data_IF_173529042915
#
_entry.id   IF_173529042915
#
_cell.length_a   1.000
_cell.length_b   1.000
_cell.length_c   1.000
_cell.angle_alpha   90.00
_cell.angle_beta   90.00
_cell.angle_gamma   90.00
#
_symmetry.space_group_name_H-M   'P 1'
#
loop_
_entity.id
_entity.type
_entity.pdbx_description
1 polymer ?
#
# COMPACT_ATOMS: atom_id res chain seq x y z
N UNK A 1 -2.46 -13.94 -14.13
CA UNK A 1 -2.19 -14.59 -13.17
C UNK A 1 -2.06 -13.17 -12.24
N UNK A 2 -1.41 -12.21 -12.41
CA UNK A 2 -1.49 -11.22 -11.20
C UNK A 2 -3.02 -10.29 -10.52
N UNK A 3 -4.16 -10.75 -11.46
CA UNK A 3 -5.46 -10.45 -11.39
C UNK A 3 -6.84 -11.68 -10.99
N UNK A 4 -6.33 -12.11 -11.97
CA UNK A 4 -7.40 -13.66 -12.00
C UNK A 4 -7.09 -14.57 -11.13
N UNK A 5 -5.80 -14.74 -10.38
CA UNK A 5 -4.98 -15.81 -9.76
C UNK A 5 -4.16 -16.38 -11.01
N UNK A 6 -3.51 -17.63 -10.05
CA UNK A 6 -2.58 -18.82 -10.91
C UNK A 6 -3.36 -19.49 -11.11
N UNK A 7 -4.18 -20.10 -10.46
CA UNK A 7 -5.38 -21.36 -10.80
C UNK A 7 -5.98 -21.10 -12.55
N UNK A 8 -7.01 -20.20 -12.52
CA UNK A 8 -7.80 -20.01 -13.54
C UNK A 8 -6.79 -19.22 -14.83
N UNK A 9 -5.73 -18.61 -14.54
CA UNK A 9 -4.61 -18.82 -15.68
C UNK A 9 -4.10 -20.04 -16.28
N UNK A 10 -4.47 -20.01 -17.95
CA UNK A 10 -3.57 -20.86 -18.15
C UNK A 10 -2.57 -20.68 -19.23
N UNK A 11 -1.42 -21.53 -19.76
CA UNK A 11 -0.63 -21.60 -20.72
C UNK A 11 -0.94 -20.76 -21.69
N UNK A 12 -2.25 -21.61 -22.12
CA UNK A 12 -3.09 -20.89 -23.20
C UNK A 12 -3.52 -19.57 -23.67
N UNK A 13 -4.07 -19.19 -22.24
CA UNK A 13 -3.74 -17.44 -22.10
C UNK A 13 -2.61 -16.45 -22.12
N UNK A 14 -1.55 -17.17 -21.58
CA UNK A 14 -0.60 -16.70 -21.73
C UNK A 14 0.19 -16.32 -23.11
N UNK A 15 -0.37 -17.13 -23.56
CA UNK A 15 0.41 -17.63 -25.23
C UNK A 15 -0.36 -16.51 -26.11
N UNK A 16 -1.72 -16.44 -25.61
CA UNK A 16 -2.68 -15.45 -26.90
C UNK A 16 -2.47 -14.12 -26.00
N UNK A 17 -2.13 -13.84 -24.80
CA UNK A 17 -2.21 -12.56 -24.91
C UNK A 17 -0.88 -12.08 -24.90
N UNK A 18 0.52 -12.73 -24.91
CA UNK A 18 1.91 -12.10 -25.45
C UNK A 18 2.16 -12.62 -26.75
N UNK A 19 0.92 -12.80 -27.47
CA UNK A 19 0.91 -13.44 -28.97
C UNK A 19 2.02 -13.88 -29.18
N UNK A 20 2.35 -14.70 -28.71
CA UNK A 20 3.36 -16.18 -29.30
C UNK A 20 2.58 -16.95 -30.23
N UNK A 21 3.54 -17.30 -30.92
CA UNK A 21 3.19 -18.75 -32.11
C UNK A 21 2.56 -20.13 -31.67
N UNK A 22 3.17 -20.44 -30.49
CA UNK A 22 2.19 -21.43 -29.81
C UNK A 22 3.29 -22.14 -28.60
N UNK A 23 2.79 -23.03 -28.05
CA UNK A 23 3.67 -23.30 -26.80
C UNK A 23 4.53 -23.61 -26.93
N UNK A 24 5.21 -24.26 -28.04
CA UNK A 24 6.77 -24.64 -28.63
C UNK A 24 7.69 -22.63 -28.25
N UNK A 25 6.98 -22.03 -28.28
CA UNK A 25 7.63 -20.82 -27.94
C UNK A 25 7.55 -20.52 -26.37
N UNK A 26 6.33 -20.69 -25.82
CA UNK A 26 6.58 -20.82 -24.60
C UNK A 26 7.25 -21.42 -23.66
N UNK A 27 7.60 -22.93 -23.49
CA UNK A 27 8.54 -23.71 -23.07
C UNK A 27 9.79 -23.57 -23.52
N UNK A 28 10.07 -22.59 -25.02
CA UNK A 28 11.91 -22.28 -24.81
C UNK A 28 11.91 -21.63 -23.82
N UNK A 29 11.55 -20.54 -23.15
CA UNK A 29 11.25 -19.32 -21.68
C UNK A 29 11.21 -20.14 -20.46
N UNK A 30 10.13 -21.18 -20.60
CA UNK A 30 9.61 -21.41 -19.24
C UNK A 30 9.24 -23.00 -19.33
N UNK A 31 10.10 -24.53 -18.30
CA UNK A 31 9.41 -25.17 -18.33
C UNK A 31 8.31 -25.53 -18.01
N UNK A 32 7.75 -25.09 -17.25
CA UNK A 32 5.95 -25.33 -16.34
C UNK A 32 5.63 -23.80 -16.20
N UNK A 33 3.81 -23.96 -16.55
CA UNK A 33 3.07 -22.87 -15.85
C UNK A 33 3.86 -22.35 -14.26
N UNK A 34 4.08 -23.21 -13.61
CA UNK A 34 4.62 -22.94 -12.15
C UNK A 34 6.43 -21.98 -12.37
N UNK A 35 7.03 -22.43 -13.02
CA UNK A 35 8.22 -21.69 -13.32
C UNK A 35 7.75 -20.20 -13.72
N UNK A 36 6.75 -19.90 -14.62
CA UNK A 36 6.27 -18.88 -14.77
C UNK A 36 5.37 -18.36 -13.81
N UNK A 37 4.83 -18.64 -13.04
CA UNK A 37 4.72 -17.98 -11.64
C UNK A 37 5.59 -17.84 -10.71
N UNK A 38 6.18 -18.17 -10.57
CA UNK A 38 7.54 -17.72 -9.79
C UNK A 38 8.23 -17.04 -10.67
N UNK A 39 8.56 -16.51 -12.08
CA UNK A 39 9.04 -15.20 -12.13
C UNK A 39 7.73 -14.42 -12.61
N UNK A 40 6.69 -14.73 -12.73
CA UNK A 40 5.53 -13.41 -12.22
C UNK A 40 5.64 -12.78 -10.58
N UNK A 41 5.69 -13.69 -9.51
CA UNK A 41 5.68 -13.05 -7.98
C UNK A 41 6.98 -12.30 -7.91
N UNK A 42 7.95 -12.94 -8.53
CA UNK A 42 9.83 -12.40 -8.20
C UNK A 42 9.38 -10.49 -9.07
N UNK A 43 8.69 -10.89 -9.80
CA UNK A 43 8.68 -9.27 -10.73
C UNK A 43 7.67 -8.47 -10.10
N UNK A 44 6.76 -9.38 -9.74
CA UNK A 44 5.73 -8.26 -8.52
C UNK A 44 6.54 -7.36 -7.01
N UNK A 45 7.02 -8.25 -6.49
CA UNK A 45 8.10 -8.04 -5.37
C UNK A 45 8.88 -7.21 -5.65
N UNK A 46 10.14 -7.06 -7.23
CA UNK A 46 10.26 -6.34 -7.28
C UNK A 46 9.68 -4.42 -7.75
N UNK A 47 9.17 -4.63 -8.68
CA UNK A 47 7.87 -3.39 -8.52
C UNK A 47 7.45 -3.00 -6.88
N UNK A 48 6.92 -3.86 -6.11
CA UNK A 48 6.89 -3.15 -5.12
C UNK A 48 8.03 -2.89 -4.23
N UNK A 49 9.11 -3.44 -4.40
CA UNK A 49 10.06 -3.16 -3.74
C UNK A 49 10.73 -1.54 -4.29
N UNK A 50 10.63 -1.17 -5.64
CA UNK A 50 10.84 -0.17 -6.25
C UNK A 50 10.01 1.17 -6.00
N UNK A 51 9.04 0.80 -6.49
CA UNK A 51 7.61 1.73 -6.01
C UNK A 51 7.04 2.24 -4.72
N UNK A 52 6.88 0.53 -4.04
CA UNK A 52 5.88 0.90 -2.85
C UNK A 52 6.98 0.87 -1.36
N UNK A 53 7.96 0.28 -1.68
CA UNK A 53 9.06 0.23 -0.48
C UNK A 53 9.86 1.52 -0.88
N UNK A 54 10.16 2.39 -1.59
CA UNK A 54 11.07 3.39 -2.03
C UNK A 54 10.95 4.42 -0.95
N UNK A 55 9.65 4.76 -0.44
CA UNK A 55 9.62 6.03 0.61
C UNK A 55 10.03 5.58 1.74
N UNK A 56 10.11 4.28 2.24
CA UNK A 56 10.75 3.82 3.62
C UNK A 56 12.23 3.95 3.57
N UNK A 57 13.00 4.32 2.75
CA UNK A 57 14.46 4.73 2.43
C UNK A 57 14.69 6.01 1.80
N UNK A 58 13.67 6.94 1.93
CA UNK A 58 14.03 8.76 1.87
C UNK A 58 14.52 9.10 2.42
N UNK A 59 15.73 9.38 3.06
CA UNK A 59 16.64 9.92 3.91
C UNK A 59 15.83 11.17 4.65
N UNK A 60 15.67 12.15 3.87
CA UNK A 60 15.35 13.37 3.81
C UNK A 60 13.92 13.41 5.04
N UNK A 61 13.09 12.36 5.29
CA UNK A 61 11.83 12.36 5.70
C UNK A 61 12.12 11.41 7.04
N UNK A 62 11.69 11.80 8.42
CA UNK A 62 11.93 10.89 9.40
C UNK A 62 11.55 9.52 9.71
N UNK A 63 11.67 8.70 9.99
CA UNK A 63 11.57 7.16 10.24
C UNK A 63 9.87 6.90 10.12
N UNK A 64 9.38 7.46 11.34
CA UNK A 64 8.14 7.15 11.64
C UNK A 64 7.00 8.20 10.35
N UNK A 65 7.44 8.66 9.86
CA UNK A 65 6.85 9.59 9.13
C UNK A 65 7.09 8.97 7.94
N UNK A 66 7.74 8.49 7.18
CA UNK A 66 8.36 7.36 5.93
C UNK A 66 7.21 6.34 6.12
N UNK A 67 6.98 5.58 7.20
CA UNK A 67 6.12 4.57 7.91
C UNK A 67 4.81 4.90 7.55
N UNK A 68 4.46 6.21 7.79
CA UNK A 68 3.15 6.91 8.02
C UNK A 68 2.35 7.19 6.34
N UNK A 69 4.06 7.70 6.06
CA UNK A 69 3.53 7.79 3.76
C UNK A 69 3.51 6.05 3.24
N UNK A 70 4.40 5.33 3.21
CA UNK A 70 4.17 4.06 3.29
C UNK A 70 2.76 3.57 2.86
N UNK A 71 2.35 3.37 4.45
CA UNK A 71 0.91 2.96 4.79
C UNK A 71 -0.21 3.80 3.87
N UNK A 72 -0.45 4.86 4.01
CA UNK A 72 -1.29 6.29 2.81
C UNK A 72 -0.71 5.77 1.51
N UNK A 73 0.67 5.57 0.95
CA UNK A 73 0.59 4.90 -0.18
C UNK A 73 -0.24 3.89 -0.68
N UNK A 74 0.26 2.99 0.26
CA UNK A 74 -0.55 1.44 -0.10
C UNK A 74 -2.44 1.76 -0.30
N UNK A 75 -2.68 2.31 1.05
CA UNK A 75 -4.22 2.82 0.58
C UNK A 75 -4.77 3.61 -0.06
N UNK A 76 -3.81 4.62 -0.89
CA UNK A 76 -4.29 5.08 -2.14
C UNK A 76 -3.81 4.43 -3.37
N UNK A 77 -2.81 3.54 -3.62
CA UNK A 77 -2.79 3.04 -4.72
C UNK A 77 -4.07 1.54 -4.66
N UNK A 78 -4.40 1.20 -3.05
CA UNK A 78 -6.04 0.31 -3.43
C UNK A 78 -7.05 0.89 -4.43
N UNK A 79 -7.53 2.22 -3.33
CA UNK A 79 -8.61 2.94 -3.80
C UNK A 79 -8.45 3.61 -5.07
N UNK A 80 -7.16 3.67 -5.85
CA UNK A 80 -7.15 3.90 -7.27
C UNK A 80 -7.84 2.86 -8.17
N UNK A 81 -7.35 1.63 -7.38
CA UNK A 81 -7.44 0.45 -8.31
C UNK A 81 -9.00 0.03 -7.78
N UNK A 82 -9.72 0.94 -7.08
CA UNK A 82 -10.98 0.33 -6.98
C UNK A 82 -11.49 -0.73 -5.86
N UNK A 83 -10.85 -0.68 -5.52
CA UNK A 83 -10.59 -1.56 -4.54
C UNK A 83 -10.58 -2.96 -4.60
N UNK A 84 -9.83 -2.91 -6.10
CA UNK A 84 -9.70 -4.61 -6.55
C UNK A 84 -8.64 -5.01 -6.56
N UNK A 85 -8.66 -6.76 -6.55
CA UNK A 85 -7.17 -7.80 -6.43
C UNK A 85 -6.76 -7.75 -4.72
N UNK A 86 -6.29 -6.61 -4.38
CA UNK A 86 -5.96 -6.43 -2.21
C UNK A 86 -4.59 -6.67 -3.02
N UNK A 87 -4.03 -7.58 -1.85
CA UNK A 87 -2.63 -7.60 -2.05
C UNK A 87 -2.34 -8.73 -2.47
N UNK A 88 -1.78 -8.60 -3.69
CA UNK A 88 -1.30 -9.61 -5.18
C UNK A 88 -0.24 -10.63 -4.12
N UNK A 89 0.15 -10.24 -2.74
CA UNK A 89 1.06 -11.44 -2.14
C UNK A 89 0.36 -12.37 -1.49
N UNK A 90 -1.02 -11.66 -0.54
CA UNK A 90 -1.69 -12.07 0.02
C UNK A 90 -2.75 -13.16 -0.51
N UNK A 91 -3.42 -12.67 -1.74
CA UNK A 91 -4.08 -13.34 -2.60
C UNK A 91 -3.41 -15.05 -2.80
N UNK A 92 -2.11 -14.33 -3.85
CA UNK A 92 -0.94 -15.60 -4.16
C UNK A 92 -0.86 -17.03 -2.92
N UNK A 93 -0.67 -16.34 -1.78
CA UNK A 93 -0.38 -16.62 -0.43
C UNK A 93 -2.21 -17.55 -0.16
N UNK A 94 -2.93 -16.86 -0.57
CA UNK A 94 -4.26 -18.17 0.25
C UNK A 94 -4.74 -19.19 -1.39
N UNK A 95 -4.45 -18.81 -2.29
CA UNK A 95 -4.39 -19.47 -3.34
C UNK A 95 -3.40 -20.95 -3.43
N UNK A 96 -2.18 -20.90 -3.02
CA UNK A 96 -0.93 -21.59 -3.21
C UNK A 96 -0.59 -22.33 -2.08
N UNK A 97 -0.67 -21.41 -0.90
CA UNK A 97 0.51 -21.90 -0.07
C UNK A 97 -0.05 -23.21 0.92
N UNK A 98 -1.44 -23.72 0.86
CA UNK A 98 -1.51 -25.46 1.42
C UNK A 98 -0.75 -26.18 -0.20
N UNK A 99 -0.71 -25.54 -0.95
CA UNK A 99 -1.26 -26.83 -2.35
C UNK A 99 0.39 -26.61 -2.74
N UNK A 100 0.60 -25.96 -2.82
CA UNK A 100 2.26 -25.65 -3.52
C UNK A 100 3.46 -25.20 -2.68
N UNK A 101 4.22 -26.05 -3.01
CA UNK A 101 5.19 -25.88 -1.35
C UNK A 101 6.48 -24.87 -2.14
N UNK A 102 6.71 -24.94 -3.32
CA UNK A 102 7.33 -23.98 -4.03
C UNK A 102 6.70 -22.48 -3.82
N UNK A 103 5.61 -22.39 -3.94
CA UNK A 103 4.95 -21.11 -3.96
C UNK A 103 5.09 -20.27 -2.84
N UNK A 104 4.27 -21.30 -1.36
CA UNK A 104 4.51 -20.99 0.08
C UNK A 104 6.26 -20.86 0.15
N UNK A 105 7.15 -21.24 -0.04
CA UNK A 105 8.77 -20.81 0.75
C UNK A 105 8.82 -19.31 -0.34
N UNK A 106 8.67 -19.29 -1.76
CA UNK A 106 8.98 -18.11 -1.96
C UNK A 106 8.17 -17.09 -1.74
N UNK A 107 6.76 -17.12 -1.08
CA UNK A 107 5.83 -16.04 -0.44
C UNK A 107 6.32 -16.04 0.62
N UNK A 108 6.62 -16.76 1.76
CA UNK A 108 7.56 -16.37 2.56
C UNK A 108 8.72 -15.66 2.67
N UNK A 109 9.24 -16.12 1.87
CA UNK A 109 10.91 -15.12 1.86
C UNK A 109 10.29 -13.66 1.13
N UNK A 110 9.15 -13.49 0.54
CA UNK A 110 8.44 -11.76 0.21
C UNK A 110 8.04 -11.49 1.33
N UNK A 111 7.39 -12.20 2.15
CA UNK A 111 6.91 -11.37 3.61
C UNK A 111 7.95 -10.94 3.87
N UNK A 112 9.11 -11.64 4.79
CA UNK A 112 10.28 -11.74 5.60
C UNK A 112 11.17 -10.28 5.07
N UNK A 113 11.18 -10.21 3.86
CA UNK A 113 12.16 -9.05 3.25
C UNK A 113 11.08 -7.63 3.52
N UNK A 114 10.06 -8.12 2.86
CA UNK A 114 9.39 -6.67 3.49
C UNK A 114 9.17 -6.24 5.10
N UNK A 115 9.01 -7.16 6.10
CA UNK A 115 9.21 -7.37 7.60
C UNK A 115 11.15 -6.73 7.62
N UNK A 116 11.57 -7.19 7.07
CA UNK A 116 13.13 -6.78 7.24
C UNK A 116 12.71 -5.00 7.24
N UNK A 117 12.57 -4.77 6.13
CA UNK A 117 12.65 -3.35 5.45
C UNK A 117 11.86 -2.44 6.46
N UNK A 118 10.96 -2.77 6.94
CA UNK A 118 9.62 -2.39 8.25
C UNK A 118 10.75 -2.20 9.46
N UNK A 119 11.68 -2.95 9.86
CA UNK A 119 12.06 -3.52 11.15
C UNK A 119 13.49 -2.58 10.88
N UNK A 120 14.13 -2.80 9.89
CA UNK A 120 15.28 -1.71 9.65
C UNK A 120 14.71 -0.17 10.07
N UNK A 121 13.52 0.40 9.07
CA UNK A 121 12.94 1.56 9.54
C UNK A 121 12.70 1.93 11.08
N UNK A 122 11.73 1.06 11.75
CA UNK A 122 11.76 1.16 13.09
C UNK A 122 12.88 0.94 13.99
N UNK A 123 14.00 0.58 13.51
CA UNK A 123 15.67 0.37 14.27
C UNK A 123 16.39 1.44 14.18
N UNK A 124 15.69 2.19 12.94
CA UNK A 124 16.07 3.90 12.71
C UNK A 124 15.79 4.66 13.83
N UNK A 125 14.31 4.27 13.94
CA UNK A 125 13.27 5.05 15.06
C UNK A 125 13.47 4.97 16.29
N UNK A 126 14.34 3.72 16.66
CA UNK A 126 14.73 3.47 18.11
C UNK A 126 14.77 4.32 18.71
N UNK A 127 15.37 5.85 18.74
CA UNK A 127 15.71 6.74 19.58
C UNK A 127 14.58 7.18 20.57
N UNK A 128 13.14 7.26 19.65
CA UNK A 128 12.03 7.92 19.27
C UNK A 128 11.28 6.82 20.20
N UNK A 129 11.41 5.40 20.05
CA UNK A 129 10.43 4.44 20.83
C UNK A 129 10.72 3.58 22.61
N UNK A 130 10.06 3.39 22.54
CA UNK A 130 9.87 2.95 24.39
C UNK A 130 11.00 1.45 23.99
N UNK A 131 11.62 1.53 25.29
CA UNK A 131 12.82 0.58 25.45
C UNK A 131 12.28 -0.89 24.88
N UNK A 132 11.19 -0.99 25.65
CA UNK A 132 10.16 -2.41 25.84
C UNK A 132 10.17 -2.95 24.33
N UNK A 133 9.34 -2.02 22.96
CA UNK A 133 9.23 -2.48 21.57
C UNK A 133 10.28 -3.31 21.15
N UNK A 134 9.67 -4.44 20.95
CA UNK A 134 9.93 -5.31 20.14
C UNK A 134 10.02 -5.09 18.25
N UNK A 135 11.10 -4.80 17.45
CA UNK A 135 11.08 -3.72 16.60
C UNK A 135 10.59 -5.05 15.38
N UNK A 136 10.81 -6.15 15.61
CA UNK A 136 10.80 -7.44 14.41
C UNK A 136 8.87 -7.45 14.91
N UNK A 137 8.64 -7.65 15.93
CA UNK A 137 7.01 -7.74 16.00
C UNK A 137 6.11 -7.37 15.70
N UNK A 138 6.40 -5.88 15.42
CA UNK A 138 5.93 -4.62 15.23
C UNK A 138 5.64 -4.58 13.88
N UNK A 139 6.93 -4.51 13.38
CA UNK A 139 6.96 -5.06 11.78
C UNK A 139 6.08 -5.94 11.21
N UNK A 140 6.05 -7.30 11.82
CA UNK A 140 4.99 -8.54 11.42
C UNK A 140 3.57 -7.98 11.42
N UNK A 141 3.51 -7.28 12.79
CA UNK A 141 2.31 -6.92 13.04
C UNK A 141 1.29 -6.04 11.91
N UNK A 142 2.21 -4.47 11.72
CA UNK A 142 2.13 -3.78 10.68
C UNK A 142 1.84 -4.71 9.13
N UNK A 143 2.13 -5.59 8.84
CA UNK A 143 2.25 -6.64 7.69
C UNK A 143 0.93 -7.23 8.03
N UNK A 144 0.27 -7.47 8.92
CA UNK A 144 -0.59 -8.93 9.04
C UNK A 144 -1.88 -7.96 9.26
N UNK A 145 -1.55 -6.64 9.56
CA UNK A 145 -2.49 -5.69 9.96
C UNK A 145 -3.30 -5.20 8.17
N UNK A 146 -2.18 -4.55 7.59
CA UNK A 146 -2.37 -4.21 6.51
C UNK A 146 -2.68 -5.36 5.15
N UNK A 147 -2.25 -6.42 5.52
CA UNK A 147 -2.86 -7.48 4.32
C UNK A 147 -4.40 -7.83 4.44
N UNK A 148 -4.94 -7.79 5.94
CA UNK A 148 -6.15 -7.83 6.77
C UNK A 148 -6.95 -7.20 6.25
N UNK A 149 -6.35 -5.83 6.20
CA UNK A 149 -6.99 -4.44 5.40
C UNK A 149 -7.11 -4.54 3.94
N UNK A 150 -6.26 -4.82 3.36
CA UNK A 150 -6.51 -4.96 1.93
C UNK A 150 -7.52 -6.08 1.75
N UNK A 151 -7.78 -7.46 2.39
CA UNK A 151 -8.53 -8.27 2.24
C UNK A 151 -9.99 -7.86 2.16
N UNK A 152 -9.84 -7.20 3.76
CA UNK A 152 -11.10 -6.69 4.29
C UNK A 152 -11.78 -5.79 2.94
N UNK A 153 -10.92 -4.72 2.78
CA UNK A 153 -11.50 -3.47 1.22
C UNK A 153 -11.77 -4.31 0.01
N UNK A 154 -11.07 -5.45 0.21
CA UNK A 154 -11.24 -5.49 -1.26
C UNK A 154 -13.05 -6.63 -0.97
N UNK A 155 -13.24 -7.15 -0.04
CA UNK A 155 -14.46 -7.75 -0.20
C UNK A 155 -15.40 -6.63 0.30
N UNK A 156 -15.41 -5.95 1.27
CA UNK A 156 -16.13 -4.98 1.25
C UNK A 156 -16.88 -3.37 0.37
N UNK A 157 -15.30 -3.12 -0.61
CA UNK A 157 -15.70 -2.34 -1.89
C UNK A 157 -15.69 -1.09 -0.39
N UNK A 158 -15.03 -0.89 0.59
CA UNK A 158 -15.37 -0.14 1.45
C UNK A 158 -14.10 0.50 1.77
N UNK A 159 -13.72 1.87 1.00
CA UNK A 159 -12.75 2.76 1.09
C UNK A 159 -12.46 3.69 2.42
N UNK A 160 -13.90 3.41 3.21
CA UNK A 160 -13.37 4.67 4.32
C UNK A 160 -12.97 3.44 5.17
N UNK A 161 -13.69 2.45 5.04
CA UNK A 161 -13.36 1.42 6.14
C UNK A 161 -11.56 1.08 6.43
N UNK A 162 -11.19 0.64 5.06
CA UNK A 162 -9.56 0.93 4.84
C UNK A 162 -8.67 2.37 5.29
N UNK A 163 -9.31 3.46 5.05
CA UNK A 163 -8.79 4.49 5.64
C UNK A 163 -8.90 4.11 6.95
N UNK A 164 -10.10 3.98 7.80
CA UNK A 164 -10.00 3.69 9.32
C UNK A 164 -8.80 2.84 9.70
N UNK A 165 -8.84 1.86 9.21
CA UNK A 165 -7.73 0.83 9.67
C UNK A 165 -6.46 1.52 9.55
N UNK A 166 -6.00 1.78 8.56
CA UNK A 166 -4.60 2.74 8.45
C UNK A 166 -4.72 3.55 9.40
N UNK A 167 -5.30 4.45 9.62
CA UNK A 167 -5.67 5.05 10.15
C UNK A 167 -5.41 4.89 12.30
N UNK A 168 -5.72 3.38 12.32
CA UNK A 168 -6.16 3.08 13.68
C UNK A 168 -4.31 2.34 13.87
N UNK A 169 -4.02 1.80 12.94
CA UNK A 169 -2.40 1.11 12.84
C UNK A 169 -1.50 2.59 12.54
N UNK A 170 -1.83 3.74 12.46
CA UNK A 170 -0.54 4.59 12.56
C UNK A 170 -0.81 5.29 13.79
N UNK A 171 -2.04 5.41 14.68
CA UNK A 171 -2.05 5.38 15.68
C UNK A 171 -1.56 4.21 16.42
N UNK A 172 -1.79 3.37 16.60
CA UNK A 172 -1.30 2.11 17.29
C UNK A 172 0.46 2.30 17.73
N UNK A 173 0.80 2.41 16.18
CA UNK A 173 2.37 2.52 15.98
C UNK A 173 3.21 4.06 17.33
N UNK A 174 2.02 5.14 16.95
CA UNK A 174 2.52 6.58 17.77
C UNK A 174 2.06 5.71 19.08
N UNK A 175 1.08 4.92 20.03
CA UNK A 175 1.55 4.74 20.99
C UNK A 175 2.88 3.99 21.43
N UNK A 176 3.73 3.76 20.78
CA UNK A 176 5.04 3.15 21.05
C UNK A 176 6.04 4.18 20.91
N UNK A 177 5.96 5.18 20.69
CA UNK A 177 6.76 6.50 20.80
C UNK A 177 6.76 7.25 22.15
N UNK A 178 8.16 7.16 22.65
CA UNK A 178 8.28 8.39 23.74
C UNK A 178 7.72 9.53 23.59
N UNK A 179 7.10 9.47 24.98
CA UNK A 179 6.81 11.08 25.32
C UNK A 179 7.61 12.15 25.30
N UNK A 180 8.57 12.48 24.11
CA UNK A 180 9.63 13.57 24.23
C UNK A 180 9.27 14.92 25.04
N UNK A 181 9.36 14.78 25.95
CA UNK A 181 8.80 15.81 26.93
C UNK A 181 9.41 17.00 26.44
N UNK A 182 9.06 18.58 26.55
CA UNK A 182 9.77 19.65 26.14
C UNK A 182 11.47 19.87 26.37
N UNK A 183 11.90 19.48 24.73
CA UNK A 183 13.82 19.30 25.38
C UNK A 183 13.63 20.80 26.61
N UNK A 184 14.41 20.02 27.53
CA UNK A 184 15.21 20.62 29.05
C UNK A 184 15.57 21.84 27.78
N UNK A 185 15.61 23.19 27.48
CA UNK A 185 16.36 23.99 26.97
C UNK A 185 15.49 25.54 27.09
N UNK A 186 14.25 25.24 26.47
CA UNK A 186 13.93 26.74 26.36
C UNK A 186 12.77 26.96 27.45
N UNK A 187 13.75 28.16 27.98
CA UNK A 187 12.89 28.78 29.32
C UNK A 187 12.05 29.19 28.33
N UNK A 188 10.52 29.54 29.17
CA UNK A 188 9.43 30.14 28.77
C UNK A 188 9.80 32.02 28.52
N UNK A 189 9.61 32.78 27.74
CA UNK A 189 9.27 34.26 27.39
C UNK A 189 9.17 34.47 28.60
N UNK A 190 9.58 35.27 29.64
CA UNK A 190 9.57 35.51 31.38
C UNK A 190 7.63 36.03 30.92
N UNK A 191 7.03 35.85 32.07
CA UNK A 191 5.40 36.49 32.66
C UNK A 191 6.24 37.78 33.03
N UNK A 192 5.69 38.53 32.62
CA UNK A 192 5.44 40.04 33.25
C UNK A 192 4.49 39.71 34.09
N UNK A 193 4.36 40.32 35.46
CA UNK A 193 3.52 39.96 36.95
C UNK A 193 2.00 40.92 36.23
N UNK A 194 1.16 39.81 36.36
CA UNK A 194 -0.28 40.53 35.85
C UNK A 194 -1.27 40.97 37.60
N UNK A 195 -1.03 42.11 37.67
CA UNK A 195 -2.16 42.63 38.26
C UNK A 195 -3.49 42.20 38.73
N UNK A 196 -4.04 42.08 39.89
CA UNK A 196 -5.48 41.36 40.17
C UNK A 196 -6.31 42.49 39.77
N UNK A 197 -7.39 42.27 38.80
CA UNK A 197 -8.27 43.09 38.71
C UNK A 197 -9.18 42.91 39.69
N UNK A 198 -10.13 43.85 40.16
CA UNK A 198 -11.44 43.90 41.44
C UNK A 198 -12.36 43.05 40.61
N UNK A 199 -13.01 42.24 41.15
CA UNK A 199 -14.93 41.56 41.09
C UNK A 199 -16.48 42.60 40.64
N UNK A 200 -16.70 41.30 39.83
CA UNK A 200 -17.97 41.87 40.24
C UNK A 200 -18.84 40.75 39.71
N UNK A 201 -19.49 40.11 40.14
CA UNK A 201 -21.18 40.02 39.93
C UNK A 201 -21.52 38.70 38.63
N UNK A 202 -22.25 37.39 38.91
CA UNK A 202 -22.70 36.79 38.07
C UNK A 202 -24.62 37.48 38.18
N UNK A 203 -24.95 37.48 37.61
CA UNK A 203 -26.62 36.59 37.45
C UNK A 203 -26.79 35.52 35.65
N UNK A 204 -27.08 34.69 36.44
CA UNK A 204 -28.04 33.97 36.14
C UNK A 204 -29.23 33.62 34.89
N UNK A 205 -28.95 32.29 34.38
CA UNK A 205 -30.29 31.17 33.98
C UNK A 205 -31.25 31.87 32.89
N UNK A 206 -31.45 31.34 32.10
CA UNK A 206 -32.79 30.35 31.54
C UNK A 206 -33.03 30.59 30.09
N UNK A 207 -33.80 29.36 29.61
CA UNK A 207 -33.23 28.68 28.94
C UNK A 207 -34.00 28.94 27.37
N UNK A 208 -34.02 27.83 26.39
CA UNK A 208 -34.47 27.00 25.57
C UNK A 208 -35.21 27.77 23.95
N UNK A 209 -35.05 27.63 23.13
CA UNK A 209 -35.66 27.04 21.81
C UNK A 209 -34.89 26.23 20.84
N UNK A 210 -35.50 24.85 20.48
CA UNK A 210 -35.58 24.63 19.05
C UNK A 210 -36.59 24.99 18.45
N UNK A 211 -36.71 25.66 17.17
CA UNK A 211 -36.73 24.26 16.02
C UNK A 211 -36.14 24.62 14.26
N UNK A 212 -36.88 23.71 13.82
CA UNK A 212 -37.24 23.49 12.63
C UNK A 212 -36.06 23.51 11.71
N UNK A 213 -36.25 22.48 10.46
CA UNK A 213 -35.82 22.49 9.40
C UNK A 213 -36.04 23.19 7.86
N UNK A 214 -35.50 23.50 7.21
CA UNK A 214 -35.79 23.48 5.98
C UNK A 214 -34.38 23.22 4.75
N UNK A 215 -35.23 22.47 3.62
CA UNK A 215 -34.65 21.52 2.87
C UNK A 215 -34.29 22.67 1.79
N UNK A 216 -33.10 22.51 0.93
CA UNK A 216 -32.30 23.43 -0.15
C UNK A 216 -30.93 22.22 -0.70
N UNK A 217 -31.39 21.77 -1.67
CA UNK A 217 -30.79 21.53 -2.72
C UNK A 217 -29.80 22.48 -3.74
N UNK A 218 -28.76 21.86 -3.67
CA UNK A 218 -27.77 22.61 -4.55
C UNK A 218 -26.82 21.34 -4.99
N UNK A 219 -27.05 20.63 -6.21
CA UNK A 219 -26.12 20.04 -7.26
C UNK A 219 -25.05 21.20 -7.64
N UNK A 220 -23.71 20.69 -7.37
CA UNK A 220 -22.32 21.62 -8.00
C UNK A 220 -21.26 20.98 -8.20
N UNK A 221 -21.30 20.45 -9.52
CA UNK A 221 -20.32 19.18 -10.44
C UNK A 221 -19.08 20.38 -10.73
N UNK A 222 -18.23 20.36 -10.26
CA UNK A 222 -16.71 20.52 -10.92
C UNK A 222 -16.40 19.42 -12.27
N UNK A 223 -16.39 20.17 -13.41
CA UNK A 223 -15.82 19.05 -14.29
C UNK A 223 -14.08 18.74 -13.74
N UNK A 224 -14.11 17.67 -14.46
CA UNK A 224 -12.54 17.09 -15.04
C UNK A 224 -12.11 17.52 -16.06
N UNK A 225 -11.07 18.64 -16.23
CA UNK A 225 -10.90 18.48 -17.67
C UNK A 225 -9.62 17.66 -17.67
N UNK A 226 -9.99 16.65 -19.19
CA UNK A 226 -9.02 15.63 -19.74
C UNK A 226 -7.74 16.56 -20.09
N UNK A 227 -6.74 16.34 -20.04
CA UNK A 227 -5.57 16.54 -21.00
C UNK A 227 -4.90 15.19 -21.44
N UNK A 228 -5.34 14.85 -22.24
CA UNK A 228 -5.00 13.56 -22.87
C UNK A 228 -3.44 14.68 -23.96
N UNK A 229 -2.21 14.14 -24.01
CA UNK A 229 -1.86 14.12 -25.53
C UNK A 229 -0.76 13.32 -25.51
N UNK A 230 -1.39 12.47 -26.77
CA UNK A 230 -1.20 11.69 -27.36
C UNK A 230 0.42 11.85 -27.86
N UNK A 231 1.26 10.98 -27.88
CA UNK A 231 2.70 11.17 -28.79
C UNK A 231 2.74 9.44 -29.58
N UNK A 232 2.57 9.71 -30.74
CA UNK A 232 2.73 8.93 -31.45
C UNK A 232 3.66 8.51 -31.73
N UNK A 233 4.86 7.06 -31.56
CA UNK A 233 5.92 6.71 -32.02
C UNK A 233 5.34 5.78 -33.16
N UNK A 234 5.38 6.31 -34.66
CA UNK A 234 5.77 4.99 -35.35
C UNK A 234 6.27 4.45 -35.50
N UNK A 235 6.35 2.59 -35.30
CA UNK A 235 7.26 1.82 -35.36
C UNK A 235 6.61 1.13 -36.93
N UNK A 236 7.87 1.47 -37.54
CA UNK A 236 8.18 0.58 -38.79
C UNK A 236 8.56 -0.80 -38.68
N UNK A 237 7.48 -1.41 -39.09
CA UNK A 237 8.06 -3.12 -39.52
C UNK A 237 8.97 -3.28 -40.13
N UNK A 238 10.08 -4.14 -39.91
CA UNK A 238 11.37 -4.91 -40.25
C UNK A 238 11.20 -6.36 -39.86
N UNK A 239 11.08 -7.23 -40.21
CA UNK A 239 11.03 -8.87 -39.74
C UNK A 239 12.34 -8.79 -39.29
N UNK A 240 13.00 -9.36 -38.21
CA UNK A 240 13.78 -10.06 -37.59
C UNK A 240 13.30 -10.77 -36.62
N UNK A 241 13.74 -12.20 -37.15
CA UNK A 241 13.43 -13.41 -36.20
C UNK A 241 13.89 -13.18 -34.25
N UNK A 242 13.64 -11.61 -33.95
CA UNK A 242 13.93 -11.93 -32.56
C UNK A 242 13.57 -12.68 -31.77
N UNK A 243 14.07 -13.52 -30.78
CA UNK A 243 13.50 -14.26 -29.98
C UNK A 243 13.25 -12.87 -28.40
N UNK A 244 11.59 -12.91 -28.32
CA UNK A 244 11.52 -12.00 -27.58
C UNK A 244 11.59 -12.29 -25.97
N UNK A 245 12.15 -11.12 -25.13
CA UNK A 245 13.06 -11.83 -23.82
C UNK A 245 12.38 -12.23 -22.67
N UNK A 246 12.10 -13.26 -22.17
CA UNK A 246 11.52 -13.54 -21.29
C UNK A 246 10.99 -12.65 -20.27
N UNK A 247 11.05 -11.64 -19.97
CA UNK A 247 10.49 -10.52 -19.53
C UNK A 247 9.61 -9.80 -19.96
N UNK A 248 9.11 -10.40 -21.40
CA UNK A 248 7.61 -10.07 -21.69
C UNK A 248 6.65 -10.83 -22.16
N UNK A 249 7.27 -12.44 -21.36
CA UNK A 249 6.29 -13.24 -21.49
C UNK A 249 5.45 -12.92 -19.28
N UNK A 250 6.36 -12.81 -18.58
CA UNK A 250 5.89 -12.80 -17.47
C UNK A 250 5.27 -10.78 -17.34
N UNK A 251 4.98 -10.07 -18.42
CA UNK A 251 4.58 -8.42 -18.52
C UNK A 251 3.59 -9.16 -19.11
N UNK A 252 3.20 -10.06 -19.62
CA UNK A 252 1.97 -10.77 -20.35
C UNK A 252 0.79 -11.28 -19.67
N UNK A 253 1.59 -12.05 -19.00
CA UNK A 253 0.90 -12.75 -17.68
C UNK A 253 0.50 -12.25 -16.38
N UNK A 254 1.33 -10.70 -15.75
CA UNK A 254 0.82 -10.05 -15.18
C UNK A 254 -0.66 -9.16 -15.79
N UNK A 255 -0.74 -9.07 -17.24
CA UNK A 255 -1.66 -8.40 -18.18
C UNK A 255 -2.51 -9.64 -18.14
N UNK A 256 -2.97 -10.59 -18.78
CA UNK A 256 -3.47 -11.33 -18.95
C UNK A 256 -4.88 -11.28 -17.73
N UNK A 257 -5.56 -10.06 -17.59
CA UNK A 257 -6.06 -10.34 -16.51
C UNK A 257 -7.03 -9.24 -16.47
N UNK A 258 -7.08 -8.47 -17.81
CA UNK A 258 -7.83 -7.18 -17.56
C UNK A 258 -9.06 -7.56 -18.23
#
# INVERSE_FOLDING_TARGET
>A
MGQRGYAPTSVDDVIKEAKLSGKSHFYHYFKSKEELGYAVLARQFERFTERGLAVLREPMIEPLERLALFIDTLVALQIARGLQGGSPFGSLAAELADTHDGFRERIAVVFERWAAQIRSLLWEARPLLHDDVDTARLARFIIATLEGALLMARVHRDAAALEGIAYDLKRFVAMHVRDVGPLAGAAPPGESPQQPAPGAASPAVAPAATPAATSGAGVITPGVRSVARAGAVRATSRGSGAAMPAGLLVAAALRASA
#
